data_IF_672274436004
#
_entry.id   IF_672274436004
#
_cell.length_a   1.000
_cell.length_b   1.000
_cell.length_c   1.000
_cell.angle_alpha   90.00
_cell.angle_beta   90.00
_cell.angle_gamma   90.00
#
_symmetry.space_group_name_H-M   'P 1'
#
loop_
_entity.id
_entity.type
_entity.pdbx_description
1 polymer ?
#
# COMPACT_ATOMS: atom_id res chain seq x y z
N UNK A 1 3.81 10.09 17.24
CA UNK A 1 2.77 10.18 16.14
C UNK A 1 1.45 10.16 16.12
N UNK A 2 0.84 10.65 15.95
CA UNK A 2 -0.75 10.00 15.70
C UNK A 2 -0.98 8.83 15.00
N UNK A 3 -2.28 7.92 15.54
CA UNK A 3 -2.09 7.05 14.94
C UNK A 3 -2.40 6.95 13.15
N UNK A 4 -2.97 8.13 12.88
CA UNK A 4 -3.43 8.79 11.34
C UNK A 4 -2.37 8.85 10.36
N UNK A 5 -1.34 9.06 10.90
CA UNK A 5 -0.05 9.77 10.61
C UNK A 5 0.95 8.55 10.18
N UNK A 6 0.51 7.37 11.62
CA UNK A 6 0.95 5.90 10.94
C UNK A 6 0.66 5.38 10.03
N UNK A 7 -0.69 4.84 9.92
CA UNK A 7 -1.43 4.58 9.31
C UNK A 7 -1.49 4.99 7.47
N UNK A 8 -1.09 6.36 7.13
CA UNK A 8 -1.03 7.02 6.00
C UNK A 8 0.24 6.84 5.83
N UNK A 9 1.62 6.52 6.71
CA UNK A 9 2.65 6.26 5.94
C UNK A 9 3.38 4.84 5.56
N UNK A 10 2.37 4.02 6.59
CA UNK A 10 2.39 2.26 5.72
C UNK A 10 1.36 2.26 4.77
N UNK A 11 0.43 2.78 4.28
CA UNK A 11 -0.38 2.71 3.33
C UNK A 11 0.37 3.58 1.75
N UNK A 12 1.57 4.66 2.18
CA UNK A 12 2.46 5.20 1.10
C UNK A 12 3.58 3.75 0.80
N UNK A 13 3.88 2.86 2.00
CA UNK A 13 5.34 2.09 2.13
C UNK A 13 4.39 0.76 1.09
N UNK A 14 2.87 0.30 1.55
CA UNK A 14 2.69 -0.71 0.49
C UNK A 14 2.37 -0.60 -0.88
N UNK A 15 1.99 1.08 -1.39
CA UNK A 15 2.08 1.07 -2.61
C UNK A 15 3.23 1.15 -2.98
N UNK A 16 4.31 1.75 -2.54
CA UNK A 16 5.47 1.52 -2.96
C UNK A 16 5.67 0.33 -3.31
N UNK A 17 6.06 -1.02 -2.42
CA UNK A 17 6.05 -1.99 -2.68
C UNK A 17 5.67 -2.71 -4.06
N UNK A 18 3.94 -2.45 -3.58
CA UNK A 18 3.57 -2.54 -5.27
C UNK A 18 4.08 -2.50 -6.33
N UNK A 19 4.62 -0.76 -6.19
CA UNK A 19 5.16 -0.30 -7.55
C UNK A 19 6.26 -0.74 -7.83
N UNK A 20 7.16 -0.71 -7.18
CA UNK A 20 8.62 -1.79 -7.26
C UNK A 20 8.66 -2.86 -8.17
N UNK A 21 7.45 -3.48 -8.28
CA UNK A 21 7.50 -4.83 -9.24
C UNK A 21 7.41 -4.08 -10.24
N UNK A 22 6.42 -3.40 -11.01
CA UNK A 22 6.65 -2.66 -12.14
C UNK A 22 7.77 -2.03 -12.74
N UNK A 23 7.99 -0.92 -11.50
CA UNK A 23 9.43 -0.12 -11.80
C UNK A 23 10.44 -1.22 -12.66
N UNK A 24 10.73 -2.39 -11.43
CA UNK A 24 11.87 -3.11 -12.26
C UNK A 24 11.73 -3.84 -13.13
N UNK A 25 10.52 -3.79 -13.58
CA UNK A 25 10.12 -4.81 -14.59
C UNK A 25 10.40 -3.72 -16.13
N UNK A 26 10.01 -2.63 -15.29
CA UNK A 26 9.83 -1.36 -16.87
C UNK A 26 11.29 -0.98 -16.77
N UNK A 27 12.21 -0.65 -15.78
CA UNK A 27 14.08 -0.82 -16.11
C UNK A 27 14.61 -1.89 -16.98
N UNK A 28 14.01 -2.84 -16.65
CA UNK A 28 14.90 -3.91 -17.30
C UNK A 28 14.43 -3.86 -18.72
N UNK A 29 13.07 -3.65 -19.00
CA UNK A 29 12.71 -3.36 -20.44
C UNK A 29 12.38 -2.42 -20.96
N UNK A 30 13.56 -1.33 -20.27
CA UNK A 30 13.49 0.08 -20.90
C UNK A 30 15.10 -0.28 -22.06
N UNK A 31 15.88 -0.95 -22.23
CA UNK A 31 16.50 -2.03 -23.03
C UNK A 31 16.48 -2.83 -23.94
N UNK A 32 14.81 -2.83 -24.23
CA UNK A 32 14.52 -3.95 -25.52
C UNK A 32 14.13 -2.98 -26.81
N UNK A 33 14.22 -3.75 -27.63
CA UNK A 33 14.03 -3.10 -28.89
C UNK A 33 12.81 -2.98 -29.12
N UNK A 34 12.09 -3.95 -28.74
CA UNK A 34 10.47 -3.82 -28.85
C UNK A 34 9.85 -4.20 -27.74
N UNK A 35 8.85 -3.54 -27.77
CA UNK A 35 7.63 -3.62 -26.38
C UNK A 35 6.54 -4.53 -27.09
N UNK A 36 5.96 -5.73 -26.09
CA UNK A 36 4.91 -6.72 -26.17
C UNK A 36 4.47 -6.68 -25.10
N UNK A 37 3.72 -6.95 -24.70
CA UNK A 37 2.52 -6.95 -23.35
C UNK A 37 2.56 -8.96 -22.86
N UNK A 38 3.10 -9.64 -24.05
CA UNK A 38 4.14 -11.14 -23.78
C UNK A 38 5.48 -10.93 -22.83
N UNK A 39 5.98 -10.06 -23.20
CA UNK A 39 7.93 -9.29 -22.97
C UNK A 39 7.57 -8.86 -21.45
N UNK A 40 6.44 -7.93 -21.66
CA UNK A 40 6.57 -7.39 -20.03
C UNK A 40 5.88 -8.14 -19.24
N UNK A 41 4.89 -9.27 -19.06
CA UNK A 41 4.52 -10.23 -18.94
C UNK A 41 5.35 -11.67 -18.16
N UNK A 42 6.41 -11.87 -19.40
CA UNK A 42 7.48 -12.37 -18.68
C UNK A 42 8.85 -11.83 -18.02
N UNK A 43 9.27 -10.89 -17.93
CA UNK A 43 9.71 -10.16 -17.11
C UNK A 43 8.94 -9.50 -15.69
N UNK A 44 7.99 -9.20 -16.14
CA UNK A 44 7.07 -9.59 -14.32
C UNK A 44 6.76 -10.94 -13.58
N UNK A 45 7.03 -12.02 -14.17
CA UNK A 45 6.94 -13.43 -13.81
C UNK A 45 8.50 -13.13 -13.49
N UNK A 46 9.39 -13.36 -13.26
CA UNK A 46 10.43 -13.13 -13.11
C UNK A 46 11.18 -12.56 -11.74
N UNK A 47 10.13 -11.26 -12.08
CA UNK A 47 10.25 -10.49 -10.44
C UNK A 47 9.85 -11.41 -9.03
N UNK A 48 9.35 -12.12 -9.72
CA UNK A 48 8.52 -13.68 -8.70
C UNK A 48 7.08 -12.72 -8.21
N UNK A 49 6.48 -13.50 -7.60
CA UNK A 49 5.10 -13.42 -7.04
C UNK A 49 4.97 -12.63 -5.88
N UNK A 50 6.22 -12.65 -4.71
CA UNK A 50 6.14 -12.13 -3.37
C UNK A 50 6.22 -10.94 -3.51
N UNK A 51 6.53 -9.91 -4.07
CA UNK A 51 6.28 -8.46 -4.11
C UNK A 51 4.59 -8.05 -3.62
N UNK A 52 4.06 -8.74 -4.43
CA UNK A 52 1.92 -8.65 -4.49
C UNK A 52 1.69 -9.10 -3.53
N UNK A 53 2.02 -10.41 -2.63
CA UNK A 53 1.67 -10.85 -1.71
C UNK A 53 2.12 -10.10 -0.49
N UNK A 54 3.34 -9.81 -0.55
CA UNK A 54 3.57 -8.67 0.57
C UNK A 54 2.98 -7.28 1.07
N UNK A 55 2.82 -7.04 -0.62
CA UNK A 55 1.82 -5.59 -0.44
C UNK A 55 0.31 -5.87 -0.06
N UNK A 56 -0.37 -7.05 -0.60
CA UNK A 56 -1.90 -7.49 -0.06
C UNK A 56 -1.55 -7.62 1.68
N UNK A 57 -0.75 -8.14 1.96
CA UNK A 57 -0.59 -8.02 3.36
C UNK A 57 -0.65 -7.08 4.38
N UNK A 58 0.15 -6.15 4.08
CA UNK A 58 0.55 -4.64 4.41
C UNK A 58 -0.77 -4.10 4.27
N UNK A 59 -1.09 -4.27 3.15
CA UNK A 59 -2.61 -3.13 2.84
C UNK A 59 -3.58 -4.06 3.47
N UNK A 60 -3.80 -4.72 4.33
CA UNK A 60 -4.84 -5.31 5.11
C UNK A 60 -4.25 -4.76 6.02
N UNK A 61 -3.56 -4.97 6.95
CA UNK A 61 -3.03 -4.52 8.06
C UNK A 61 -3.29 -2.88 8.35
N UNK A 62 -3.08 -2.28 6.92
CA UNK A 62 -2.93 -0.99 7.38
C UNK A 62 -4.25 -0.50 6.79
N UNK A 63 -5.02 -0.99 6.79
CA UNK A 63 -6.88 -0.58 6.39
C UNK A 63 -7.09 -0.89 7.69
N UNK A 64 -6.81 -2.09 8.30
CA UNK A 64 -7.35 -2.26 9.60
C UNK A 64 -6.65 -1.14 10.60
N UNK A 65 -5.67 -0.93 10.83
CA UNK A 65 -5.04 0.43 11.45
C UNK A 65 -5.73 1.45 11.29
N UNK A 66 -5.73 2.20 10.36
CA UNK A 66 -6.31 3.12 10.01
C UNK A 66 -7.78 3.00 10.21
N UNK A 67 -8.54 2.44 10.31
CA UNK A 67 -9.93 2.44 10.32
C UNK A 67 -9.78 2.47 12.18
N UNK A 68 -9.20 1.65 13.04
CA UNK A 68 -9.17 1.76 14.17
C UNK A 68 -8.63 2.97 15.04
N UNK A 69 -8.29 3.83 14.51
CA UNK A 69 -7.56 5.14 14.56
C UNK A 69 -8.90 6.03 14.14
N UNK A 70 -9.15 5.82 13.02
CA UNK A 70 -10.72 6.76 13.05
C UNK A 70 -11.92 6.03 14.03
N UNK A 71 -12.26 5.27 14.34
CA UNK A 71 -13.32 5.11 14.80
C UNK A 71 -12.49 5.51 16.62
N UNK A 72 -11.80 5.06 16.91
CA UNK A 72 -10.83 5.81 18.33
C UNK A 72 -11.41 7.35 18.70
N UNK A 73 -10.69 8.27 17.11
CA UNK A 73 -10.71 9.57 17.07
C UNK A 73 -12.47 9.73 17.36
N UNK A 74 -13.45 8.96 16.47
CA UNK A 74 -14.68 9.39 16.45
C UNK A 74 -15.58 8.81 17.91
N UNK A 75 -14.97 8.53 18.44
CA UNK A 75 -15.25 7.69 20.12
C UNK A 75 -15.47 8.61 20.75
N UNK A 76 -13.83 9.80 20.81
CA UNK A 76 -13.53 10.60 21.85
C UNK A 76 -14.08 11.98 21.48
N UNK A 77 -14.20 12.22 20.50
CA UNK A 77 -15.08 13.26 19.72
C UNK A 77 -16.94 13.33 20.26
N UNK A 78 -17.35 12.30 20.14
CA UNK A 78 -18.74 12.00 20.83
C UNK A 78 -18.65 12.19 22.47
N UNK A 79 -17.57 11.28 23.19
CA UNK A 79 -17.37 12.07 24.28
C UNK A 79 -17.66 13.24 24.88
N UNK A 80 -16.50 13.63 23.95
CA UNK A 80 -16.78 15.21 24.69
C UNK A 80 -18.10 16.16 24.30
N UNK A 81 -18.37 15.72 23.31
CA UNK A 81 -19.70 16.39 22.67
C UNK A 81 -21.13 16.22 24.22
N UNK A 82 -21.19 14.75 24.82
CA UNK A 82 -21.84 14.50 25.55
C UNK A 82 -21.40 14.94 26.64
N UNK A 83 -20.29 14.96 27.37
CA UNK A 83 -19.46 15.85 28.50
C UNK A 83 -20.11 17.82 28.55
N UNK A 84 -20.61 18.03 27.56
CA UNK A 84 -20.67 19.71 27.46
C UNK A 84 -22.04 19.71 27.62
N UNK A 85 -22.72 18.76 27.62
CA UNK A 85 -24.51 18.62 27.21
C UNK A 85 -24.87 18.39 28.82
#
# INVERSE_FOLDING_TARGET
MSRRATGTILLFISALLYATRYLSAAIFGSGVSSWSQELFQAMLINVGREPVVFSAISLIADLAYLIWAELEGRFQRKRLIREDR
#
